data_IF_204260060116
#
_entry.id   IF_204260060116
#
_cell.length_a   1.000
_cell.length_b   1.000
_cell.length_c   1.000
_cell.angle_alpha   90.00
_cell.angle_beta   90.00
_cell.angle_gamma   90.00
#
_symmetry.space_group_name_H-M   'P 1'
#
loop_
_entity.id
_entity.type
_entity.pdbx_description
1 polymer ?
#
# COMPACT_ATOMS: atom_id res chain seq x y z
N UNK A 1 19.67 -23.04 -15.32
CA UNK A 1 19.15 -22.10 -15.87
C UNK A 1 17.65 -21.51 -15.24
N UNK A 2 17.09 -22.26 -13.94
CA UNK A 2 15.96 -21.66 -13.56
C UNK A 2 16.30 -20.37 -12.80
N UNK A 3 17.63 -20.44 -11.60
CA UNK A 3 17.81 -19.53 -11.41
C UNK A 3 17.83 -18.22 -11.74
N UNK A 4 18.34 -18.01 -13.08
CA UNK A 4 18.29 -17.18 -13.33
C UNK A 4 16.89 -15.97 -13.99
N UNK A 5 15.78 -17.02 -13.82
CA UNK A 5 14.75 -16.51 -14.38
C UNK A 5 14.13 -16.06 -13.15
N UNK A 6 14.11 -16.54 -11.95
CA UNK A 6 13.98 -16.23 -11.01
C UNK A 6 14.16 -15.28 -10.17
N UNK A 7 15.89 -14.80 -10.42
CA UNK A 7 16.17 -13.54 -10.21
C UNK A 7 15.81 -12.37 -10.76
N UNK A 8 15.60 -12.35 -12.29
CA UNK A 8 14.81 -11.05 -12.64
C UNK A 8 13.32 -10.86 -12.04
N UNK A 9 12.61 -12.46 -12.12
CA UNK A 9 11.24 -11.54 -11.59
C UNK A 9 11.40 -10.93 -9.95
N UNK A 10 12.52 -11.60 -9.13
CA UNK A 10 12.57 -11.12 -7.45
C UNK A 10 13.02 -9.66 -8.04
N UNK A 11 13.62 -9.09 -8.76
CA UNK A 11 14.42 -7.60 -8.81
C UNK A 11 12.95 -6.98 -9.85
N UNK A 12 12.28 -7.55 -10.33
CA UNK A 12 11.27 -6.57 -10.87
C UNK A 12 10.30 -6.23 -9.79
N UNK A 13 10.11 -7.06 -8.88
CA UNK A 13 8.87 -7.22 -7.96
C UNK A 13 9.05 -6.22 -6.71
N UNK A 14 10.31 -5.94 -6.51
CA UNK A 14 11.23 -4.98 -5.46
C UNK A 14 11.10 -3.68 -6.38
N UNK A 15 11.11 -3.77 -7.50
CA UNK A 15 11.03 -2.78 -8.00
C UNK A 15 9.99 -1.90 -7.89
N UNK A 16 8.89 -3.11 -8.36
CA UNK A 16 7.18 -2.31 -7.86
C UNK A 16 6.97 -2.06 -6.69
N UNK A 17 7.53 -2.98 -5.53
CA UNK A 17 7.64 -2.27 -4.24
C UNK A 17 7.70 -0.85 -4.02
N UNK A 18 9.36 -0.91 -4.38
CA UNK A 18 9.97 0.52 -4.44
C UNK A 18 9.09 1.65 -4.98
N UNK A 19 8.66 1.64 -6.15
CA UNK A 19 7.41 2.34 -7.19
C UNK A 19 6.10 2.36 -6.23
N UNK A 20 5.93 1.51 -5.44
CA UNK A 20 4.73 1.69 -4.80
C UNK A 20 5.15 2.59 -3.35
N UNK A 21 5.88 2.11 -2.97
CA UNK A 21 6.53 3.51 -1.37
C UNK A 21 6.40 4.96 -2.40
N UNK A 22 7.46 4.99 -2.90
CA UNK A 22 7.21 6.41 -3.30
C UNK A 22 6.05 6.90 -4.14
N UNK A 23 4.78 6.16 -4.34
CA UNK A 23 3.77 6.54 -4.98
C UNK A 23 2.87 7.04 -3.31
N UNK A 24 3.07 6.49 -2.59
CA UNK A 24 2.50 7.07 -1.24
C UNK A 24 2.74 8.18 -0.35
N UNK A 25 3.73 8.43 -1.02
CA UNK A 25 4.78 9.94 -0.38
C UNK A 25 3.92 11.16 -0.41
N UNK A 26 3.21 11.45 -1.30
CA UNK A 26 2.44 12.73 -1.36
C UNK A 26 1.11 12.66 -0.69
N UNK A 27 0.50 11.61 -0.19
CA UNK A 27 -0.82 10.69 0.22
C UNK A 27 -0.73 11.58 1.45
N UNK A 28 -0.13 11.82 2.82
CA UNK A 28 -0.17 12.82 3.61
C UNK A 28 -0.42 14.26 3.42
N UNK A 29 0.49 14.69 2.62
CA UNK A 29 -0.23 16.37 1.67
C UNK A 29 -1.59 16.31 0.99
N UNK A 30 -1.90 15.46 0.62
CA UNK A 30 -2.99 15.51 0.18
C UNK A 30 -4.56 14.97 1.35
N UNK A 31 -4.04 14.92 1.96
CA UNK A 31 -4.90 14.36 2.82
C UNK A 31 -5.51 16.05 3.88
N UNK A 32 -4.42 16.19 3.87
CA UNK A 32 -4.05 17.91 4.26
C UNK A 32 -5.21 19.12 3.58
N UNK A 33 -4.79 18.41 2.33
CA UNK A 33 -5.52 19.48 1.22
C UNK A 33 -6.99 19.16 1.07
N UNK A 34 -7.50 18.25 1.53
CA UNK A 34 -8.94 17.35 1.76
C UNK A 34 -8.81 17.12 -0.17
N UNK A 35 -7.69 16.53 -0.86
CA UNK A 35 -8.03 16.12 -1.98
C UNK A 35 -8.24 14.25 -1.79
N UNK A 36 -9.52 14.35 -1.16
CA UNK A 36 -9.91 12.74 -0.91
C UNK A 36 -9.65 11.76 -2.30
N UNK A 37 -10.29 12.07 -3.97
CA UNK A 37 -10.16 11.83 -4.80
C UNK A 37 -8.33 11.19 -5.46
N UNK A 38 -7.49 12.42 -5.57
CA UNK A 38 -6.19 11.66 -5.76
C UNK A 38 -5.77 10.96 -4.69
N UNK A 39 -6.13 10.91 -3.41
CA UNK A 39 -4.99 9.91 -2.33
C UNK A 39 -6.54 8.39 -2.66
N UNK A 40 -7.24 8.23 -2.96
CA UNK A 40 -7.67 6.96 -3.56
C UNK A 40 -7.46 6.49 -4.72
N UNK A 41 -7.35 8.02 -5.59
CA UNK A 41 -6.77 7.22 -6.97
C UNK A 41 -5.22 6.63 -7.01
N UNK A 42 -4.12 7.35 -6.27
CA UNK A 42 -3.42 6.76 -5.70
C UNK A 42 -3.03 5.02 -5.23
N UNK A 43 -4.13 5.03 -4.27
CA UNK A 43 -4.43 3.93 -3.70
C UNK A 43 -5.11 2.60 -4.47
N UNK A 44 -5.79 2.58 -5.51
CA UNK A 44 -6.40 2.04 -6.24
C UNK A 44 -5.62 1.68 -7.74
N UNK A 45 -4.47 2.47 -7.90
CA UNK A 45 -4.40 2.33 -9.13
C UNK A 45 -2.85 1.67 -8.63
N UNK A 46 -2.51 0.50 -9.75
CA UNK A 46 -0.81 -0.17 -9.98
C UNK A 46 0.18 0.78 -9.91
N UNK A 47 1.01 0.35 -8.93
CA UNK A 47 1.25 -0.88 -8.75
C UNK A 47 0.73 -0.91 -6.66
N UNK A 48 0.03 -0.20 -6.71
CA UNK A 48 0.04 0.05 -4.84
C UNK A 48 -1.76 -0.87 -4.73
N UNK A 49 -2.76 -0.73 -5.93
CA UNK A 49 -3.80 -1.75 -5.72
C UNK A 49 -3.46 -3.16 -5.64
N UNK A 50 -2.09 -3.57 -6.02
CA UNK A 50 -2.12 -4.89 -6.12
C UNK A 50 -1.25 -4.95 -4.90
N UNK A 51 -1.02 -4.42 -3.63
CA UNK A 51 -0.68 -4.78 -2.66
C UNK A 51 -1.97 -4.90 -1.25
N UNK A 52 -2.92 -4.86 -2.26
CA UNK A 52 -4.67 -5.10 -1.04
C UNK A 52 -5.62 -5.31 -2.07
N UNK A 53 -5.54 -4.63 -3.13
CA UNK A 53 -7.24 -4.46 -3.87
C UNK A 53 -7.50 -5.62 -4.74
N UNK A 54 -6.51 -6.34 -5.45
CA UNK A 54 -6.33 -7.26 -6.59
C UNK A 54 -6.49 -8.94 -6.23
N UNK A 55 -6.44 -9.27 -4.81
CA UNK A 55 -6.46 -10.91 -4.27
C UNK A 55 -5.16 -11.61 -3.86
N UNK A 56 -4.82 -12.59 -3.74
CA UNK A 56 -3.91 -13.44 -3.59
C UNK A 56 -2.99 -13.76 -4.28
N UNK A 57 -3.37 -13.84 -5.33
CA UNK A 57 -2.76 -14.39 -6.47
C UNK A 57 -1.83 -13.10 -7.52
N UNK A 58 -2.49 -11.76 -7.30
CA UNK A 58 -2.03 -10.81 -7.59
C UNK A 58 -0.93 -10.10 -7.06
N UNK A 59 -0.87 -9.76 -5.44
CA UNK A 59 -0.38 -9.35 -4.78
C UNK A 59 0.89 -9.56 -4.51
N UNK A 60 1.87 -8.79 -4.64
CA UNK A 60 2.98 -8.63 -5.05
C UNK A 60 3.91 -9.00 -3.71
N UNK A 61 3.59 -8.53 -2.42
CA UNK A 61 4.27 -9.54 -1.66
C UNK A 61 4.28 -10.92 -1.00
N UNK A 62 2.91 -11.37 -1.35
CA UNK A 62 2.57 -12.69 -2.25
C UNK A 62 3.60 -13.48 -2.97
N UNK A 63 3.55 -13.39 -4.00
CA UNK A 63 4.40 -13.19 -5.08
C UNK A 63 5.88 -13.48 -5.14
N UNK A 64 6.01 -12.23 -4.28
CA UNK A 64 7.71 -12.10 -3.42
C UNK A 64 8.08 -12.97 -2.29
N UNK A 65 7.39 -13.61 -1.48
CA UNK A 65 7.35 -14.49 -0.52
C UNK A 65 7.53 -16.01 -1.26
N UNK A 66 6.89 -16.15 -2.50
CA UNK A 66 6.95 -17.61 -3.14
C UNK A 66 8.33 -17.46 -3.94
N UNK A 67 9.00 -16.77 -4.45
CA UNK A 67 10.35 -16.36 -5.23
C UNK A 67 10.93 -16.85 -4.34
N UNK A 68 11.00 -15.58 -3.03
CA UNK A 68 12.37 -15.83 -2.13
C UNK A 68 12.38 -17.26 -1.21
N UNK A 69 10.96 -17.67 -0.76
CA UNK A 69 11.14 -18.68 -0.21
C UNK A 69 10.77 -17.99 1.77
N UNK A 70 11.06 -16.44 1.69
CA UNK A 70 10.70 -15.99 2.58
C UNK A 70 9.40 -15.55 3.17
N UNK A 71 8.71 -16.21 4.30
CA UNK A 71 7.43 -16.62 4.55
C UNK A 71 7.19 -15.27 5.47
N UNK A 72 7.97 -14.70 6.01
CA UNK A 72 8.20 -13.78 6.80
C UNK A 72 7.53 -12.06 5.82
N UNK A 73 7.65 -12.32 5.09
CA UNK A 73 7.23 -11.34 3.92
C UNK A 73 5.15 -11.71 4.03
N UNK A 74 4.60 -12.39 4.19
CA UNK A 74 3.20 -12.92 4.22
C UNK A 74 2.90 -12.21 5.87
N UNK A 75 3.78 -12.09 6.64
CA UNK A 75 2.95 -11.26 7.79
C UNK A 75 2.95 -9.88 7.28
N UNK A 76 3.97 -9.22 6.82
CA UNK A 76 4.27 -8.01 6.20
C UNK A 76 2.58 -7.62 5.38
N UNK A 77 2.59 -8.89 4.62
CA UNK A 77 1.51 -8.43 3.28
C UNK A 77 0.09 -8.48 3.84
N UNK A 78 0.05 -9.08 4.74
CA UNK A 78 -1.49 -8.52 6.05
C UNK A 78 -1.31 -7.76 6.85
N UNK A 79 -0.18 -6.94 6.94
CA UNK A 79 -0.24 -5.77 7.62
C UNK A 79 -0.27 -4.58 7.00
N UNK A 80 0.35 -4.38 5.95
CA UNK A 80 0.46 -3.86 5.04
C UNK A 80 -0.93 -3.71 4.09
N UNK A 81 -1.80 -4.73 3.78
CA UNK A 81 -3.25 -4.65 3.03
C UNK A 81 -4.19 -4.20 4.00
N UNK A 82 -4.01 -4.38 5.47
CA UNK A 82 -4.76 -3.82 6.51
C UNK A 82 -4.55 -2.26 6.40
N UNK A 83 -3.22 -1.82 6.65
CA UNK A 83 -3.27 -0.45 6.62
C UNK A 83 -3.46 0.40 5.39
N UNK A 84 -3.40 -0.15 4.16
CA UNK A 84 -3.97 0.12 2.92
C UNK A 84 -5.56 0.37 2.68
N UNK A 85 -5.92 -0.60 3.47
CA UNK A 85 -7.68 -0.90 3.35
C UNK A 85 -8.04 0.35 3.86
N UNK A 86 -7.87 0.24 5.09
CA UNK A 86 -7.98 0.89 6.20
C UNK A 86 -7.85 2.62 6.04
N UNK A 87 -6.90 3.20 5.00
CA UNK A 87 -6.08 4.47 4.49
C UNK A 87 -7.23 4.94 2.86
N UNK A 88 -7.78 3.96 2.86
CA UNK A 88 -8.99 3.56 1.64
C UNK A 88 -10.10 4.32 2.00
N UNK A 89 -10.53 3.41 3.11
CA UNK A 89 -11.82 3.52 4.23
C UNK A 89 -11.97 4.75 4.89
N UNK A 90 -11.10 5.41 5.46
CA UNK A 90 -11.05 6.52 5.95
C UNK A 90 -11.04 7.86 5.07
N UNK A 91 -10.71 7.48 3.85
CA UNK A 91 -10.42 8.72 3.08
C UNK A 91 -11.93 8.79 2.16
N UNK A 92 -12.34 7.65 1.49
CA UNK A 92 -13.58 7.63 1.21
C UNK A 92 -14.98 8.07 2.32
N UNK A 93 -14.64 7.73 3.41
CA UNK A 93 -15.93 8.18 4.58
C UNK A 93 -15.72 9.50 4.58
N UNK A 94 -14.51 10.27 4.40
CA UNK A 94 -14.55 11.75 4.27
C UNK A 94 -15.30 12.68 3.22
N UNK A 95 -15.68 11.92 2.16
CA UNK A 95 -16.06 12.32 0.92
C UNK A 95 -17.84 12.65 1.45
N UNK A 96 -18.16 11.70 2.68
CA UNK A 96 -19.46 11.59 3.02
C UNK A 96 -19.56 12.91 4.16
N UNK A 97 -18.70 12.93 4.63
CA UNK A 97 -18.45 14.10 5.37
C UNK A 97 -19.59 15.36 5.15
N UNK A 98 -19.45 15.95 4.11
CA UNK A 98 -20.34 16.89 3.75
C UNK A 98 -21.30 17.04 3.33
N UNK A 99 -21.82 15.24 3.44
CA UNK A 99 -23.86 15.13 3.01
C UNK A 99 -24.30 15.04 4.21
N UNK A 100 -23.79 15.01 5.65
CA UNK A 100 -23.79 14.60 6.47
C UNK A 100 -24.96 15.71 7.76
N UNK A 101 -26.08 15.98 8.18
CA UNK A 101 -26.96 16.72 9.40
C UNK A 101 -26.17 16.45 10.37
N UNK A 102 -25.22 17.75 10.75
CA UNK A 102 -24.43 18.69 12.26
C UNK A 102 -22.93 18.71 11.28
N UNK A 103 -22.07 18.90 12.74
CA UNK A 103 -20.72 19.05 12.21
C UNK A 103 -19.58 18.21 11.79
N UNK A 104 -19.81 17.30 11.28
CA UNK A 104 -19.30 16.32 11.19
C UNK A 104 -17.57 16.59 10.77
N UNK A 105 -16.77 15.97 11.53
CA UNK A 105 -15.44 16.24 10.99
C UNK A 105 -14.42 15.56 10.59
N UNK A 106 -13.98 16.14 9.22
CA UNK A 106 -12.86 14.95 8.55
C UNK A 106 -11.91 14.43 9.18
N UNK A 107 -12.02 13.05 8.95
CA UNK A 107 -10.48 12.49 9.75
C UNK A 107 -9.70 12.65 8.42
N UNK A 108 -8.30 13.58 8.86
CA UNK A 108 -7.18 13.44 8.23
C UNK A 108 -5.98 12.64 8.87
N UNK A 109 -6.10 12.91 10.65
CA UNK A 109 -4.86 12.11 10.74
C UNK A 109 -4.59 10.74 10.69
N UNK A 110 -6.02 10.05 11.15
CA UNK A 110 -5.98 8.77 10.85
C UNK A 110 -5.54 7.79 9.57
N UNK A 111 -6.22 8.41 8.43
CA UNK A 111 -5.53 8.06 7.12
C UNK A 111 -3.88 8.23 7.24
N UNK A 112 -3.48 9.23 7.28
CA UNK A 112 -2.49 9.24 7.36
C UNK A 112 -1.21 8.90 7.80
N UNK A 113 -1.44 8.53 9.74
CA UNK A 113 -1.00 7.99 10.26
C UNK A 113 -1.10 6.25 9.08
N UNK A 114 -2.15 5.93 8.56
CA UNK A 114 -1.92 4.76 8.33
C UNK A 114 -0.72 4.73 6.61
N UNK A 115 -1.02 6.02 5.90
CA UNK A 115 -0.17 6.08 4.86
C UNK A 115 1.13 6.12 5.17
N UNK A 116 1.84 6.42 6.15
CA UNK A 116 3.01 6.46 6.89
C UNK A 116 3.17 4.65 7.54
N UNK A 117 2.52 4.28 7.95
CA UNK A 117 2.81 2.85 8.04
C UNK A 117 2.72 2.04 7.19
N UNK A 118 2.23 1.87 6.27
CA UNK A 118 2.04 1.26 4.92
C UNK A 118 3.23 1.88 3.96
N UNK A 119 4.11 2.90 4.17
CA UNK A 119 5.63 2.92 3.43
C UNK A 119 6.46 2.28 4.13
N UNK A 120 6.35 2.93 5.86
CA UNK A 120 7.65 1.58 6.89
C UNK A 120 7.17 -0.08 6.61
N UNK A 121 5.92 -0.19 6.33
CA UNK A 121 6.08 -2.00 6.06
C UNK A 121 6.56 -2.54 4.49
N UNK A 122 6.47 -1.02 3.79
CA UNK A 122 7.02 -1.11 2.15
C UNK A 122 8.56 -1.11 2.76
N UNK A 123 9.06 -0.76 3.24
CA UNK A 123 10.66 -0.56 3.74
C UNK A 123 10.75 -1.44 4.19
N UNK A 124 10.21 -2.45 5.45
CA UNK A 124 10.59 -3.56 6.22
C UNK A 124 10.93 -4.92 4.89
N UNK A 125 9.60 -5.00 4.09
CA UNK A 125 9.17 -5.64 3.35
C UNK A 125 10.65 -6.08 2.02
N UNK A 126 11.00 -4.73 1.72
CA UNK A 126 12.01 -4.55 0.85
C UNK A 126 13.50 -4.68 1.76
N UNK A 127 13.36 -4.37 3.07
CA UNK A 127 14.85 -5.06 3.71
C UNK A 127 14.68 -6.40 4.04
N UNK A 128 13.59 -7.32 4.22
CA UNK A 128 13.53 -8.90 3.89
C UNK A 128 13.65 -9.19 2.81
N UNK A 129 13.55 -8.70 1.67
CA UNK A 129 13.29 -9.42 0.58
C UNK A 129 15.44 -9.10 -0.30
N UNK A 130 15.94 -8.74 0.26
CA UNK A 130 16.73 -8.10 -0.18
C UNK A 130 18.04 -8.85 0.74
N UNK A 131 17.90 -9.36 2.10
CA UNK A 131 18.93 -9.89 2.73
C UNK A 131 19.30 -11.43 2.11
#
# INVERSE_FOLDING_TARGET
>A
PFDAMASTTTDTVIADLKVSRERLIPIPDLLEKEDWEAVRRILKTPPVNSLWNLGETKNTLMILAKETGNFDLIEVKDELAGSLQMCDQFTYDNVFVYYQPGSGKVKVKEPKELAIRAMKQLDEAIGLATQ
#
